data_IF_476248965641
#
_entry.id   IF_476248965641
#
_cell.length_a   1.000
_cell.length_b   1.000
_cell.length_c   1.000
_cell.angle_alpha   90.00
_cell.angle_beta   90.00
_cell.angle_gamma   90.00
#
_symmetry.space_group_name_H-M   'P 1'
#
loop_
_entity.id
_entity.type
_entity.pdbx_description
1 polymer ?
#
# COMPACT_ATOMS: atom_id res chain seq x y z
N UNK A 1 25.16 2.45 1.67
CA UNK A 1 24.14 1.81 1.28
C UNK A 1 24.79 0.91 0.39
N UNK A 2 25.44 -0.32 0.87
CA UNK A 2 25.52 -1.42 -0.28
C UNK A 2 24.85 -2.28 -0.27
N UNK A 3 23.95 -2.26 0.46
CA UNK A 3 22.41 -3.66 0.82
C UNK A 3 21.58 -3.08 0.44
N UNK A 4 21.38 -2.41 -0.31
CA UNK A 4 19.65 -1.94 -0.29
C UNK A 4 20.11 -1.28 -1.71
N UNK A 5 18.73 -1.62 -2.34
CA UNK A 5 18.34 -1.85 -4.00
C UNK A 5 16.60 -0.54 -3.89
N UNK A 6 17.25 0.90 -4.50
CA UNK A 6 16.52 1.48 -4.72
C UNK A 6 15.12 0.85 -6.10
N UNK A 7 13.83 0.75 -5.41
CA UNK A 7 13.34 0.50 -6.51
C UNK A 7 12.46 1.65 -7.82
N UNK A 8 12.23 2.23 -7.18
CA UNK A 8 10.92 3.60 -7.04
C UNK A 8 11.66 5.04 -5.72
N UNK A 9 11.37 5.77 -6.67
CA UNK A 9 11.56 7.07 -5.42
C UNK A 9 11.26 8.37 -6.29
N UNK A 10 10.23 8.99 -5.77
CA UNK A 10 11.05 10.70 -6.44
C UNK A 10 11.29 11.37 -5.14
N UNK A 11 11.89 10.96 -3.85
CA UNK A 11 12.17 11.73 -3.32
C UNK A 11 13.98 12.20 -3.28
N UNK A 12 14.44 13.30 -3.17
CA UNK A 12 15.67 14.06 -2.88
C UNK A 12 16.84 13.12 -2.43
N UNK A 13 17.89 12.87 -2.92
CA UNK A 13 18.85 12.37 -2.13
C UNK A 13 19.06 12.44 -0.77
N UNK A 14 19.16 13.31 -0.22
CA UNK A 14 19.88 13.36 1.21
C UNK A 14 18.65 12.79 2.06
N UNK A 15 17.10 13.16 1.31
CA UNK A 15 15.90 12.97 2.61
C UNK A 15 15.84 11.12 2.48
N UNK A 16 16.15 10.91 1.28
CA UNK A 16 16.02 9.49 1.06
C UNK A 16 17.08 8.50 1.55
N UNK A 17 18.38 8.92 1.69
CA UNK A 17 19.57 7.82 2.46
C UNK A 17 19.08 8.29 3.95
N UNK A 18 18.56 9.61 3.98
CA UNK A 18 17.65 9.70 5.66
C UNK A 18 17.28 8.81 6.72
N UNK A 19 16.13 8.21 5.63
CA UNK A 19 15.25 7.23 5.61
C UNK A 19 15.81 5.95 5.70
N UNK A 20 16.15 5.26 4.66
CA UNK A 20 16.87 4.32 4.55
C UNK A 20 18.00 4.10 5.65
N UNK A 21 18.52 4.59 6.22
CA UNK A 21 19.59 4.60 7.42
C UNK A 21 18.27 4.70 8.51
N UNK A 22 17.52 5.05 8.79
CA UNK A 22 16.27 5.51 9.78
C UNK A 22 15.54 3.84 9.70
N UNK A 23 15.27 3.64 8.87
CA UNK A 23 14.64 2.08 8.38
C UNK A 23 15.58 1.11 8.87
N UNK A 24 16.97 0.91 8.26
CA UNK A 24 18.04 -0.07 8.77
C UNK A 24 18.15 -0.15 10.18
N UNK A 25 18.37 1.15 10.73
CA UNK A 25 18.18 0.72 12.22
C UNK A 25 16.97 0.48 12.65
N UNK A 26 15.90 0.43 12.64
CA UNK A 26 14.72 0.12 13.08
C UNK A 26 15.00 -1.36 12.59
N UNK A 27 15.57 -2.07 11.60
CA UNK A 27 15.58 -3.61 11.03
C UNK A 27 16.42 -4.39 12.52
N UNK A 28 17.23 -3.32 12.52
CA UNK A 28 18.01 -4.12 13.33
C UNK A 28 17.82 -4.39 15.07
N UNK A 29 16.77 -3.52 15.13
CA UNK A 29 16.39 -3.52 16.61
C UNK A 29 15.10 -3.92 17.04
N UNK A 30 14.13 -4.19 15.88
CA UNK A 30 12.84 -5.39 16.26
C UNK A 30 12.84 -5.89 15.00
N UNK A 31 12.88 -7.39 15.73
CA UNK A 31 12.81 -8.42 14.96
C UNK A 31 11.08 -8.82 14.99
N UNK A 32 10.31 -8.82 15.70
CA UNK A 32 8.50 -8.62 15.30
C UNK A 32 8.64 -7.00 14.23
N UNK A 33 8.01 -7.97 12.72
CA UNK A 33 7.74 -7.31 11.62
C UNK A 33 6.37 -6.08 11.97
N UNK A 34 5.68 -6.57 12.44
CA UNK A 34 4.51 -5.64 12.94
C UNK A 34 5.14 -3.66 13.71
N UNK A 35 5.84 -4.46 14.82
CA UNK A 35 6.64 -3.65 15.53
C UNK A 35 7.18 -2.58 14.68
N UNK A 36 8.05 -3.16 14.28
CA UNK A 36 9.10 -2.49 12.82
C UNK A 36 8.76 -1.51 12.26
N UNK A 37 7.06 -1.88 12.01
CA UNK A 37 6.35 -1.44 10.92
C UNK A 37 5.79 0.16 11.36
N UNK A 38 5.49 -0.24 12.66
CA UNK A 38 4.91 0.89 14.07
C UNK A 38 6.04 2.16 14.18
N UNK A 39 7.47 1.47 14.40
CA UNK A 39 8.59 2.51 14.83
C UNK A 39 9.11 3.18 13.75
N UNK A 40 9.18 2.42 12.29
CA UNK A 40 9.47 3.30 11.36
C UNK A 40 8.65 4.16 11.16
N UNK A 41 6.96 3.97 10.58
CA UNK A 41 6.13 5.13 10.63
C UNK A 41 6.85 6.45 11.65
N UNK A 42 6.87 5.83 13.15
CA UNK A 42 6.57 6.88 13.88
C UNK A 42 7.85 7.82 13.92
N UNK A 43 9.12 7.39 13.75
CA UNK A 43 10.38 7.68 13.38
C UNK A 43 10.22 9.22 12.17
N UNK A 44 9.80 8.48 11.09
CA UNK A 44 9.50 9.00 10.03
C UNK A 44 8.95 10.08 9.91
N UNK A 45 7.91 9.86 10.85
CA UNK A 45 7.11 10.98 11.00
C UNK A 45 7.41 12.17 11.96
N UNK A 46 7.67 11.59 13.32
CA UNK A 46 8.72 12.57 13.54
C UNK A 46 9.95 13.28 13.39
N UNK A 47 10.37 13.58 12.06
CA UNK A 47 10.93 13.82 11.71
C UNK A 47 10.91 14.52 10.28
N UNK A 48 9.72 14.37 9.69
CA UNK A 48 9.63 14.75 8.15
C UNK A 48 7.69 14.70 7.99
N UNK A 49 7.27 14.81 9.35
CA UNK A 49 6.12 15.11 9.62
C UNK A 49 4.72 13.84 9.01
N UNK A 50 3.17 14.19 9.57
CA UNK A 50 2.82 13.53 9.91
C UNK A 50 2.56 12.80 8.73
N UNK A 51 1.34 11.51 8.32
CA UNK A 51 0.50 11.23 7.44
C UNK A 51 1.09 9.73 6.39
N UNK A 52 2.30 9.07 7.06
CA UNK A 52 3.37 9.03 6.30
C UNK A 52 2.64 7.06 6.24
N UNK A 53 2.59 6.30 4.94
CA UNK A 53 1.95 5.41 5.09
C UNK A 53 3.66 4.08 5.02
N UNK A 54 3.54 3.25 5.81
CA UNK A 54 4.68 2.62 5.55
C UNK A 54 4.46 1.14 5.50
N UNK A 55 4.69 0.14 5.17
CA UNK A 55 4.71 -1.16 4.25
C UNK A 55 6.31 -1.86 4.68
N UNK A 56 5.94 -3.38 5.14
CA UNK A 56 6.99 -4.38 5.11
C UNK A 56 6.46 -5.16 4.54
N UNK A 57 6.79 -5.90 3.14
CA UNK A 57 6.74 -7.08 2.58
C UNK A 57 7.58 -8.16 2.24
N UNK A 58 7.54 -9.41 2.45
CA UNK A 58 8.19 -10.13 2.74
C UNK A 58 7.48 -11.02 1.43
N UNK A 59 8.03 -10.25 0.06
CA UNK A 59 7.51 -11.44 -1.53
C UNK A 59 7.38 -10.03 -2.45
N UNK A 60 6.28 -10.43 -3.08
CA UNK A 60 6.25 -9.71 -4.24
C UNK A 60 5.11 -8.36 -3.98
N UNK A 61 5.31 -6.84 -4.39
CA UNK A 61 4.42 -5.94 -4.38
C UNK A 61 4.30 -5.29 -5.33
N UNK A 62 3.04 -4.62 -5.66
CA UNK A 62 2.65 -4.03 -6.08
C UNK A 62 2.02 -2.87 -5.77
N UNK A 63 1.50 -1.59 -6.49
CA UNK A 63 1.30 -0.09 -6.06
C UNK A 63 0.94 0.88 -6.69
N UNK A 64 -0.49 1.49 -6.36
CA UNK A 64 -0.20 2.31 -7.48
C UNK A 64 -1.04 3.70 -6.31
N UNK A 65 0.18 4.81 -5.91
CA UNK A 65 -0.44 5.73 -4.86
C UNK A 65 -0.35 7.07 -5.66
N UNK A 66 -1.38 7.92 -4.93
CA UNK A 66 -1.42 9.02 -4.73
C UNK A 66 -0.77 9.82 -3.67
N UNK A 67 0.25 10.18 -3.86
CA UNK A 67 1.26 10.91 -2.41
C UNK A 67 2.02 12.07 -3.08
N UNK A 68 2.24 12.70 -1.72
CA UNK A 68 3.08 14.19 -1.75
C UNK A 68 4.33 13.94 -2.79
N UNK A 69 4.83 15.15 -3.35
CA UNK A 69 5.95 15.35 -4.37
C UNK A 69 6.82 14.63 -3.64
N UNK A 70 8.58 13.63 -3.58
CA UNK A 70 9.51 14.26 -3.00
C UNK A 70 8.71 13.35 -1.48
N UNK A 71 8.16 12.32 -1.47
CA UNK A 71 7.75 11.48 -0.44
C UNK A 71 7.61 10.12 -0.62
N UNK A 72 7.88 9.71 -1.85
CA UNK A 72 7.79 8.37 -2.05
C UNK A 72 8.88 7.56 -1.92
N UNK A 73 9.27 6.31 -1.25
CA UNK A 73 10.28 5.82 -1.56
C UNK A 73 10.07 3.84 -1.12
N UNK A 74 10.13 3.29 -2.12
CA UNK A 74 10.05 2.09 -2.38
C UNK A 74 11.62 1.14 -2.75
N UNK A 75 12.20 0.47 -1.57
CA UNK A 75 13.48 -0.33 -1.73
C UNK A 75 13.26 -1.58 -1.35
N UNK A 76 14.32 -2.16 -1.74
CA UNK A 76 15.00 -3.90 -1.24
C UNK A 76 16.01 -3.81 -0.37
N UNK A 77 16.13 -4.46 0.92
CA UNK A 77 17.59 -4.45 1.51
C UNK A 77 17.52 -5.78 1.93
N UNK A 78 18.89 -6.39 1.26
CA UNK A 78 19.54 -7.69 1.60
C UNK A 78 19.93 -7.49 3.20
N UNK A 79 19.25 -8.20 3.86
CA UNK A 79 19.78 -8.51 5.44
C UNK A 79 18.35 -8.12 6.06
N UNK A 80 17.26 -7.66 6.01
CA UNK A 80 16.17 -7.79 6.93
C UNK A 80 15.09 -9.17 6.51
N UNK A 81 16.09 -10.53 6.97
CA UNK A 81 16.01 -11.80 6.82
C UNK A 81 15.78 -12.21 8.30
N UNK A 82 15.10 -11.99 9.10
CA UNK A 82 14.72 -13.17 10.22
C UNK A 82 13.81 -14.34 9.64
N UNK A 83 14.51 -15.69 11.06
CA UNK A 83 14.08 -17.00 10.70
C UNK A 83 12.53 -17.09 9.82
N UNK A 84 12.73 -18.39 8.60
CA UNK A 84 11.44 -18.51 8.67
C UNK A 84 10.41 -19.04 9.20
N UNK A 85 10.32 -19.20 10.60
CA UNK A 85 9.18 -19.79 11.79
C UNK A 85 8.06 -18.82 11.62
N UNK A 86 7.37 -18.13 10.98
CA UNK A 86 5.92 -18.04 11.48
C UNK A 86 5.25 -18.50 10.06
N UNK A 87 4.97 -19.57 10.21
CA UNK A 87 3.88 -20.83 9.10
C UNK A 87 2.70 -19.47 8.81
N UNK A 88 2.69 -19.08 7.69
CA UNK A 88 1.39 -18.62 6.88
C UNK A 88 0.53 -20.23 6.75
N UNK A 89 -0.60 -20.19 7.79
CA UNK A 89 -1.43 -20.89 7.48
C UNK A 89 -2.16 -20.90 6.08
N UNK A 90 -1.93 -21.72 5.00
CA UNK A 90 -3.23 -22.08 3.88
C UNK A 90 -4.35 -21.86 4.25
N UNK A 91 -5.21 -20.84 4.40
CA UNK A 91 -6.33 -20.68 4.59
C UNK A 91 -7.40 -21.46 3.64
N UNK A 92 -7.38 -22.42 3.03
CA UNK A 92 -7.91 -23.56 2.38
C UNK A 92 -9.27 -23.10 2.68
N UNK A 93 -9.94 -22.91 1.65
CA UNK A 93 -11.31 -22.01 1.83
C UNK A 93 -11.84 -20.77 2.36
N UNK A 94 -11.95 -19.91 1.38
CA UNK A 94 -12.97 -18.61 1.50
C UNK A 94 -12.19 -17.86 0.48
N UNK A 95 -12.76 -17.77 -0.19
CA UNK A 95 -13.27 -16.61 -1.91
C UNK A 95 -12.66 -15.84 -1.18
N UNK A 96 -13.39 -14.83 -0.80
CA UNK A 96 -12.84 -13.49 0.30
C UNK A 96 -12.62 -13.35 1.60
N UNK A 97 -11.56 -12.83 2.40
CA UNK A 97 -11.23 -12.68 3.82
C UNK A 97 -10.62 -11.53 3.89
N UNK A 98 -11.91 -10.38 4.62
CA UNK A 98 -11.63 -9.46 5.05
C UNK A 98 -10.66 -9.20 6.15
N UNK A 99 -9.42 -8.82 5.86
CA UNK A 99 -8.75 -8.00 6.85
C UNK A 99 -8.59 -7.27 8.14
N UNK A 100 -9.09 -6.24 7.32
CA UNK A 100 -9.37 -5.03 8.19
C UNK A 100 -10.24 -4.00 6.87
N UNK A 101 -11.01 -3.58 7.77
CA UNK A 101 -12.23 -2.14 6.88
C UNK A 101 -12.30 -1.54 8.17
N UNK A 102 -12.72 0.09 7.78
CA UNK A 102 -13.69 0.83 8.25
C UNK A 102 -14.67 1.40 7.80
N UNK A 103 -15.08 0.91 6.21
CA UNK A 103 -16.09 0.96 5.56
C UNK A 103 -17.36 0.25 5.97
N UNK A 104 -18.93 1.25 5.33
CA UNK A 104 -19.79 0.50 5.60
C UNK A 104 -19.99 -0.31 4.49
N UNK A 105 -20.45 -1.46 4.73
CA UNK A 105 -21.05 -2.93 4.23
C UNK A 105 -20.70 -2.50 2.56
N UNK A 106 -22.04 -1.58 2.51
CA UNK A 106 -22.50 -1.17 1.18
C UNK A 106 -21.37 -0.69 0.23
N UNK A 107 -20.36 -0.18 0.69
CA UNK A 107 -19.34 0.41 0.16
C UNK A 107 -18.25 -0.54 0.11
N UNK A 108 -18.09 -1.38 1.33
CA UNK A 108 -16.85 -2.19 1.16
C UNK A 108 -17.61 -3.52 -0.16
N UNK A 109 -18.31 -4.02 -0.28
CA UNK A 109 -19.13 -5.04 -1.04
C UNK A 109 -18.74 -3.93 -2.69
N UNK A 110 -19.18 -3.33 -2.75
CA UNK A 110 -19.47 -2.83 -4.24
C UNK A 110 -17.72 -2.73 -4.86
N UNK A 111 -16.92 -2.29 -3.70
CA UNK A 111 -15.37 -1.73 -3.94
C UNK A 111 -14.58 -3.36 -4.08
N UNK A 112 -15.27 -4.51 -3.35
CA UNK A 112 -14.29 -5.86 -3.76
C UNK A 112 -14.94 -6.11 -4.74
N UNK A 113 -16.45 -5.94 -5.43
CA UNK A 113 -16.59 -6.30 -6.60
C UNK A 113 -15.66 -5.52 -7.96
N UNK A 114 -15.54 -4.26 -7.67
CA UNK A 114 -14.63 -3.15 -8.49
C UNK A 114 -13.25 -4.14 -8.62
N UNK A 115 -12.49 -4.20 -7.42
CA UNK A 115 -11.72 -5.21 -7.47
C UNK A 115 -10.77 -6.17 -8.11
N UNK A 116 -11.90 -6.99 -7.32
CA UNK A 116 -11.93 -8.73 -8.28
C UNK A 116 -12.31 -8.89 -9.25
N UNK A 117 -13.00 -7.90 -10.27
CA UNK A 117 -13.53 -7.78 -11.48
C UNK A 117 -12.03 -7.58 -12.20
N UNK A 118 -11.28 -6.30 -11.74
CA UNK A 118 -10.61 -5.68 -12.16
C UNK A 118 -9.04 -6.90 -12.69
N UNK A 119 -9.06 -7.90 -11.15
CA UNK A 119 -7.91 -8.42 -11.21
C UNK A 119 -7.95 -10.07 -11.86
N UNK A 120 -9.77 -10.22 -12.27
CA UNK A 120 -9.95 -11.43 -12.75
C UNK A 120 -10.27 -11.31 -14.17
N UNK A 121 -10.39 -9.94 -15.00
CA UNK A 121 -10.55 -9.35 -16.04
C UNK A 121 -9.25 -10.01 -17.12
N UNK A 122 -9.93 -11.12 -17.99
CA UNK A 122 -9.39 -11.68 -19.05
C UNK A 122 -8.57 -10.92 -20.31
N UNK A 123 -7.34 -10.56 -20.83
CA UNK A 123 -7.25 -10.14 -21.58
C UNK A 123 -7.31 -10.82 -22.88
N UNK A 124 -8.10 -10.44 -23.52
CA UNK A 124 -7.93 -11.30 -25.07
C UNK A 124 -6.82 -11.73 -25.99
N UNK A 125 -6.08 -12.82 -26.12
CA UNK A 125 -4.88 -13.07 -26.31
C UNK A 125 -3.83 -11.76 -27.06
N UNK A 126 -3.10 -11.36 -26.29
CA UNK A 126 -1.83 -10.80 -26.55
C UNK A 126 -0.87 -11.53 -26.39
N UNK A 127 0.22 -12.29 -27.62
CA UNK A 127 1.42 -12.93 -27.21
C UNK A 127 2.71 -13.07 -26.34
N UNK A 128 2.52 -13.54 -24.77
CA UNK A 128 2.97 -13.08 -23.89
C UNK A 128 4.60 -13.40 -23.70
N UNK A 129 5.35 -12.33 -23.52
CA UNK A 129 6.67 -12.77 -23.38
C UNK A 129 7.46 -12.80 -21.87
N UNK A 130 7.42 -13.38 -21.36
CA UNK A 130 7.98 -13.39 -19.46
C UNK A 130 8.15 -11.83 -19.30
N UNK A 131 8.63 -10.97 -19.98
CA UNK A 131 8.53 -9.34 -18.82
C UNK A 131 7.70 -8.89 -18.94
N UNK A 132 6.43 -9.05 -20.20
CA UNK A 132 4.53 -8.49 -20.28
C UNK A 132 4.56 -9.37 -18.73
N UNK A 133 4.65 -9.99 -18.10
CA UNK A 133 3.25 -10.05 -16.89
C UNK A 133 3.52 -9.26 -15.67
N UNK A 134 4.67 -8.12 -15.51
CA UNK A 134 5.02 -7.18 -14.79
C UNK A 134 4.29 -6.10 -14.88
N UNK A 135 4.24 -5.59 -16.21
CA UNK A 135 3.29 -4.51 -16.87
C UNK A 135 2.16 -4.51 -16.56
N UNK A 136 1.56 -5.70 -17.13
CA UNK A 136 -0.03 -6.12 -16.95
C UNK A 136 -0.47 -5.69 -15.14
N UNK A 137 0.10 -6.12 -14.18
CA UNK A 137 -0.12 -5.88 -13.24
C UNK A 137 -0.36 -4.78 -12.63
N UNK A 138 0.97 -3.73 -12.86
CA UNK A 138 0.73 -2.47 -12.81
C UNK A 138 -0.54 -1.57 -13.60
N UNK A 139 -0.78 -1.76 -14.58
CA UNK A 139 -2.13 -1.34 -15.90
C UNK A 139 -2.92 -1.50 -14.91
N UNK A 140 -3.54 -3.23 -14.62
CA UNK A 140 -4.61 -3.87 -13.80
C UNK A 140 -4.88 -3.03 -12.47
N UNK A 141 -3.89 -2.48 -11.86
CA UNK A 141 -3.67 -1.83 -10.47
C UNK A 141 -4.30 -0.31 -10.71
N UNK A 142 -3.64 0.24 -11.88
CA UNK A 142 -4.29 1.79 -12.40
C UNK A 142 -5.83 1.26 -13.21
N UNK A 143 -6.22 0.58 -13.78
CA UNK A 143 -7.27 0.51 -14.37
C UNK A 143 -8.85 0.10 -12.87
N UNK A 144 -8.34 -0.29 -12.13
CA UNK A 144 -8.86 -0.66 -10.77
C UNK A 144 -9.28 0.68 -9.96
N UNK A 145 -7.87 1.67 -10.05
CA UNK A 145 -8.00 2.94 -9.07
C UNK A 145 -8.48 3.74 -9.94
N UNK A 146 -8.82 4.02 -11.02
CA UNK A 146 -9.34 5.07 -11.92
C UNK A 146 -11.08 4.43 -12.10
N UNK A 147 -11.48 3.21 -11.91
CA UNK A 147 -12.91 2.59 -11.71
C UNK A 147 -13.44 3.33 -10.48
N UNK A 148 -12.59 2.79 -9.62
CA UNK A 148 -12.91 3.43 -7.82
C UNK A 148 -13.00 4.85 -7.60
N UNK A 149 -11.94 5.61 -8.30
CA UNK A 149 -12.16 7.18 -8.78
C UNK A 149 -13.42 7.74 -9.47
N UNK A 150 -13.84 6.98 -10.32
CA UNK A 150 -15.04 7.52 -11.04
C UNK A 150 -16.12 6.95 -10.36
N UNK A 151 -16.62 6.39 -9.26
CA UNK A 151 -17.25 6.07 -8.48
C UNK A 151 -17.49 7.21 -7.48
N UNK A 152 -16.06 6.89 -6.55
CA UNK A 152 -15.63 7.72 -5.22
C UNK A 152 -15.05 8.73 -4.98
N UNK A 153 -14.81 9.28 -5.92
CA UNK A 153 -14.00 10.70 -6.51
C UNK A 153 -12.54 9.96 -6.05
N UNK A 154 -11.18 11.49 -6.29
CA UNK A 154 -10.33 11.24 -6.72
C UNK A 154 -9.28 10.63 -5.68
N UNK A 155 -7.94 10.20 -5.25
CA UNK A 155 -7.49 10.36 -4.47
C UNK A 155 -7.02 8.81 -4.04
N UNK A 156 -7.35 7.78 -4.59
CA UNK A 156 -7.28 6.41 -4.13
C UNK A 156 -6.06 5.73 -3.90
N UNK A 157 -5.79 4.90 -3.60
CA UNK A 157 -4.42 4.19 -3.73
C UNK A 157 -4.94 2.80 -3.42
N UNK A 158 -3.97 1.72 -3.92
CA UNK A 158 -4.15 0.29 -4.52
C UNK A 158 -3.25 -0.40 -4.73
N UNK A 159 -3.04 -1.04 -3.44
CA UNK A 159 -2.03 -2.35 -3.91
C UNK A 159 -2.59 -3.69 -3.50
N UNK A 160 -1.40 -4.31 -4.17
CA UNK A 160 -1.51 -6.02 -3.69
C UNK A 160 -0.09 -6.23 -3.50
N UNK A 161 -0.11 -7.13 -2.81
CA UNK A 161 0.94 -7.96 -2.21
C UNK A 161 0.84 -9.57 -2.30
N UNK A 162 2.15 -10.19 -2.72
CA UNK A 162 2.21 -11.72 -2.53
C UNK A 162 3.44 -11.89 -1.61
N UNK A 163 2.78 -12.72 -0.34
CA UNK A 163 3.83 -13.20 0.83
C UNK A 163 2.96 -12.41 1.87
N UNK A 164 4.31 -12.25 3.28
CA UNK A 164 3.86 -11.43 4.46
C UNK A 164 3.74 -10.83 4.49
N UNK A 165 2.88 -9.71 4.73
CA UNK A 165 2.21 -8.63 4.87
C UNK A 165 2.35 -7.37 6.12
N UNK A 166 3.11 -6.54 6.22
CA UNK A 166 2.48 -5.31 7.78
C UNK A 166 2.96 -4.45 7.00
N UNK A 167 1.38 -3.39 7.65
CA UNK A 167 1.56 -2.29 7.09
C UNK A 167 0.50 -1.43 8.06
N UNK A 168 1.24 -0.43 8.79
CA UNK A 168 0.62 1.19 9.03
C UNK A 168 0.12 2.22 7.68
N UNK A 169 -1.01 2.58 8.15
CA UNK A 169 -1.67 3.66 7.00
C UNK A 169 -2.14 4.88 7.58
N UNK A 170 -2.03 5.60 7.09
CA UNK A 170 -3.05 6.76 7.51
C UNK A 170 -3.87 6.87 6.19
N UNK A 171 -5.41 7.31 6.54
CA UNK A 171 -6.67 7.27 5.14
C UNK A 171 -7.28 7.67 5.95
N UNK A 172 -8.41 8.56 4.71
CA UNK A 172 -9.38 9.15 5.28
C UNK A 172 -10.32 7.67 5.55
N UNK A 173 -11.45 8.60 6.78
CA UNK A 173 -11.78 7.55 7.58
C UNK A 173 -13.40 7.34 6.71
N UNK A 174 -13.30 5.61 6.79
CA UNK A 174 -14.12 5.18 5.44
C UNK A 174 -14.29 4.76 4.04
N UNK A 175 -12.77 4.72 3.95
CA UNK A 175 -12.32 4.42 3.01
C UNK A 175 -11.18 3.28 2.89
N UNK A 176 -10.75 2.74 3.88
CA UNK A 176 -9.42 1.66 3.86
C UNK A 176 -10.83 0.51 4.02
N UNK A 177 -9.46 -0.38 3.04
CA UNK A 177 -10.50 -1.85 3.10
C UNK A 177 -9.24 -2.79 2.42
N UNK A 178 -8.83 -3.69 3.01
CA UNK A 178 -7.35 -4.57 2.96
C UNK A 178 -8.29 -6.44 2.93
N UNK A 179 -8.07 -7.17 2.12
CA UNK A 179 -8.37 -8.45 2.06
C UNK A 179 -7.65 -9.25 1.44
N UNK A 180 -7.50 -10.61 1.53
CA UNK A 180 -6.97 -11.78 0.81
C UNK A 180 -8.25 -12.12 0.07
N UNK A 181 -7.46 -12.52 -1.45
CA UNK A 181 -8.30 -13.53 -2.24
C UNK A 181 -7.19 -14.19 -3.20
N UNK A 182 -7.75 -15.85 -2.87
CA UNK A 182 -6.43 -17.04 -3.51
C UNK A 182 -5.24 -16.51 -3.26
N UNK A 183 -5.10 -15.99 -1.63
CA UNK A 183 -3.61 -16.02 -0.94
C UNK A 183 -3.26 -14.83 -1.38
N UNK A 184 -3.63 -13.51 -1.88
CA UNK A 184 -2.63 -12.68 -2.90
C UNK A 184 -3.63 -11.59 -1.17
N UNK A 185 -2.82 -10.21 -0.70
CA UNK A 185 -3.32 -9.27 -0.59
C UNK A 185 -3.83 -8.52 -1.18
N UNK A 186 -4.62 -7.75 -1.33
CA UNK A 186 -5.39 -6.49 -1.72
C UNK A 186 -5.59 -5.52 -0.62
N UNK A 187 -5.31 -4.34 -0.90
CA UNK A 187 -5.54 -3.09 -0.32
C UNK A 187 -6.12 -2.08 -0.93
N UNK A 188 -7.10 -1.32 -0.65
CA UNK A 188 -7.48 0.10 -1.06
C UNK A 188 -7.55 1.52 -0.33
N UNK A 189 -7.27 2.37 -0.31
CA UNK A 189 -7.56 3.85 0.81
C UNK A 189 -7.34 5.25 0.16
N UNK A 190 -8.43 5.64 0.63
CA UNK A 190 -8.33 7.24 0.09
C UNK A 190 -7.06 7.76 0.99
N UNK A 191 -6.03 8.38 0.32
CA UNK A 191 -5.09 9.73 0.86
C UNK A 191 -5.80 10.59 1.84
N UNK A 192 -5.83 11.05 2.90
CA UNK A 192 -6.33 12.39 3.72
C UNK A 192 -6.98 13.47 3.12
N UNK A 193 -7.92 13.99 3.23
CA UNK A 193 -7.26 15.53 2.72
C UNK A 193 -6.80 16.41 2.99
N UNK A 194 -5.96 17.43 3.25
CA UNK A 194 -4.77 18.12 3.62
C UNK A 194 -5.95 18.94 4.55
N UNK A 195 -5.53 19.00 6.13
CA UNK A 195 -6.28 19.63 7.08
C UNK A 195 -6.92 20.97 7.03
N UNK A 196 -6.94 21.68 6.02
CA UNK A 196 -7.14 23.19 5.65
C UNK A 196 -8.47 23.13 4.55
N UNK A 197 -8.46 22.01 3.93
CA UNK A 197 -9.86 21.78 3.19
C UNK A 197 -11.29 21.87 3.55
N UNK A 198 -11.43 21.37 4.69
CA UNK A 198 -12.47 21.44 5.47
C UNK A 198 -13.01 22.79 6.34
N UNK A 199 -12.45 24.11 6.53
CA UNK A 199 -12.53 25.60 7.08
C UNK A 199 -13.31 26.24 5.89
N UNK A 200 -13.67 26.28 4.82
CA UNK A 200 -13.80 27.18 3.31
C UNK A 200 -15.63 26.54 3.18
N UNK A 201 -16.24 26.21 4.02
CA UNK A 201 -17.40 25.59 3.57
C UNK A 201 -18.38 25.90 4.81
N UNK A 202 -17.80 26.86 5.76
CA UNK A 202 -18.29 26.77 7.36
C UNK A 202 -18.61 28.84 7.40
N UNK A 203 -19.04 29.69 6.15
CA UNK A 203 -19.30 31.05 5.88
C UNK A 203 -19.60 31.76 4.80
N UNK A 204 -20.98 31.31 4.61
CA UNK A 204 -21.62 31.85 3.57
C UNK A 204 -22.96 31.85 4.02
N UNK A 205 -23.11 32.61 5.27
CA UNK A 205 -24.90 32.61 5.16
C UNK A 205 -24.65 33.95 6.52
N UNK A 206 -25.08 34.78 5.64
CA UNK A 206 -25.36 36.30 6.60
C UNK A 206 -26.18 36.77 5.34
#
# INVERSE_FOLDING_TARGET
>A
LKDVKVLNTDMPLKKRESIILLVCDCANKWNHKYDLVIEIKKRIEGVYGNVWNAFVVDGRFWSIYTHKPGSNLVFVSKGIGLNPSCLYRPAILREVEVLTTDMSAKKKESILLLVLEGVNKKKSKQLTIHCLCFINIQERLQEIKERIERVYGLGWNVFMADGRYWSVCSHKPGTNLVFVHKGIVYGVHQTPAPENAERDNCSVAH
#
